data_IF_999960394507
#
_entry.id   IF_999960394507
#
_cell.length_a   1.000
_cell.length_b   1.000
_cell.length_c   1.000
_cell.angle_alpha   90.00
_cell.angle_beta   90.00
_cell.angle_gamma   90.00
#
_symmetry.space_group_name_H-M   'P 1'
#
loop_
_entity.id
_entity.type
_entity.pdbx_description
1 polymer ?
#
# COMPACT_ATOMS: atom_id res chain seq x y z
N UNK A 1 -65.91 49.30 -56.15
CA UNK A 1 -65.28 48.08 -55.13
C UNK A 1 -64.39 49.14 -53.81
N UNK A 2 -65.28 49.46 -52.97
CA UNK A 2 -65.04 50.49 -51.58
C UNK A 2 -63.59 49.89 -51.04
N UNK A 3 -63.17 50.57 -51.04
CA UNK A 3 -61.24 50.58 -50.29
C UNK A 3 -61.81 50.93 -48.52
N UNK A 4 -61.96 49.56 -48.00
CA UNK A 4 -61.71 49.92 -46.49
C UNK A 4 -60.85 49.79 -45.60
N UNK A 5 -60.50 51.21 -44.96
CA UNK A 5 -59.50 51.31 -44.17
C UNK A 5 -59.34 50.42 -43.19
N UNK A 6 -58.37 49.65 -43.15
CA UNK A 6 -58.27 49.03 -41.48
C UNK A 6 -57.01 49.53 -40.99
N UNK A 7 -57.34 50.48 -39.61
CA UNK A 7 -56.51 51.25 -38.48
C UNK A 7 -55.51 50.14 -38.18
N UNK A 8 -53.91 50.52 -38.45
CA UNK A 8 -52.98 49.96 -37.61
C UNK A 8 -53.29 49.68 -36.09
N UNK A 9 -53.79 49.07 -35.29
CA UNK A 9 -53.43 48.99 -33.92
C UNK A 9 -52.22 49.00 -33.73
N UNK A 10 -51.20 49.98 -33.08
CA UNK A 10 -50.15 49.99 -32.67
C UNK A 10 -50.07 49.20 -31.47
N UNK A 11 -49.70 48.03 -31.06
CA UNK A 11 -49.84 46.92 -29.98
C UNK A 11 -48.83 47.74 -28.90
N UNK A 12 -49.19 47.71 -28.47
CA UNK A 12 -49.11 47.93 -26.53
C UNK A 12 -47.45 47.12 -26.35
N UNK A 13 -46.25 47.96 -26.51
CA UNK A 13 -45.10 47.04 -26.01
C UNK A 13 -45.33 47.04 -24.90
N UNK A 14 -45.17 45.37 -24.54
CA UNK A 14 -45.63 45.03 -23.06
C UNK A 14 -44.91 46.17 -22.17
N UNK A 15 -45.28 46.75 -21.21
CA UNK A 15 -44.75 47.62 -20.44
C UNK A 15 -43.30 46.46 -19.57
N UNK A 16 -42.98 45.55 -19.83
CA UNK A 16 -41.71 44.45 -19.17
C UNK A 16 -41.36 44.21 -20.41
N UNK A 17 -41.06 44.58 -21.72
CA UNK A 17 -40.15 43.55 -22.35
C UNK A 17 -38.84 44.02 -22.05
N UNK A 18 -38.60 45.55 -21.63
CA UNK A 18 -37.22 45.27 -21.12
C UNK A 18 -36.43 44.77 -20.30
N UNK A 19 -37.93 44.58 -19.06
CA UNK A 19 -37.36 44.12 -17.90
C UNK A 19 -37.23 42.37 -17.87
N UNK A 20 -38.20 41.79 -19.04
CA UNK A 20 -38.14 40.57 -19.70
C UNK A 20 -36.70 40.26 -20.47
N UNK A 21 -35.80 40.85 -21.20
CA UNK A 21 -35.06 40.67 -22.02
C UNK A 21 -33.72 40.95 -21.05
N UNK A 22 -33.87 41.76 -19.59
CA UNK A 22 -32.74 42.30 -18.83
C UNK A 22 -32.89 40.44 -17.96
N UNK A 23 -34.51 40.23 -17.42
CA UNK A 23 -34.10 38.54 -16.80
C UNK A 23 -33.71 37.11 -17.53
N UNK A 24 -34.20 37.69 -18.69
CA UNK A 24 -33.69 36.49 -19.92
C UNK A 24 -32.00 36.23 -19.92
N UNK A 25 -31.30 37.48 -20.07
CA UNK A 25 -29.96 38.37 -20.23
C UNK A 25 -28.86 37.69 -19.28
N UNK A 26 -29.66 38.04 -17.41
CA UNK A 26 -29.15 37.97 -16.21
C UNK A 26 -29.26 36.46 -16.21
N UNK A 27 -30.13 35.63 -16.59
CA UNK A 27 -30.22 34.25 -16.44
C UNK A 27 -29.75 33.40 -17.46
N UNK A 28 -30.23 33.58 -18.53
CA UNK A 28 -28.42 33.11 -19.36
C UNK A 28 -27.16 33.66 -18.84
N UNK A 29 -26.44 34.73 -18.29
CA UNK A 29 -25.09 35.10 -17.81
C UNK A 29 -25.14 33.91 -16.36
N UNK A 30 -25.82 34.45 -15.63
CA UNK A 30 -25.82 33.27 -14.24
C UNK A 30 -25.60 31.79 -14.80
N UNK A 31 -26.75 31.06 -15.50
CA UNK A 31 -26.29 30.22 -16.05
C UNK A 31 -25.24 29.22 -16.70
N UNK A 32 -24.49 30.37 -17.25
CA UNK A 32 -23.47 30.34 -18.27
C UNK A 32 -22.26 30.27 -17.10
N UNK A 33 -22.39 31.24 -15.91
CA UNK A 33 -21.14 31.28 -15.08
C UNK A 33 -20.91 29.89 -13.84
N UNK A 34 -22.74 29.60 -13.59
CA UNK A 34 -23.00 27.66 -12.99
C UNK A 34 -22.33 26.83 -13.81
N UNK A 35 -22.50 26.53 -15.38
CA UNK A 35 -21.57 25.74 -16.50
C UNK A 35 -20.02 25.72 -16.08
N UNK A 36 -19.29 27.73 -16.01
CA UNK A 36 -17.71 27.21 -16.09
C UNK A 36 -17.46 26.78 -14.43
N UNK A 37 -18.20 26.98 -12.93
CA UNK A 37 -18.05 26.31 -12.08
C UNK A 37 -18.03 25.02 -11.78
N UNK A 38 -18.88 24.15 -12.50
CA UNK A 38 -18.90 22.49 -12.60
C UNK A 38 -18.34 22.50 -13.60
N UNK A 39 -17.54 22.98 -14.90
CA UNK A 39 -16.45 22.63 -15.55
C UNK A 39 -15.13 22.04 -15.30
N UNK A 40 -14.87 20.93 -15.64
CA UNK A 40 -13.53 20.66 -14.84
C UNK A 40 -12.27 21.43 -14.88
N UNK A 41 -12.63 22.55 -16.25
CA UNK A 41 -11.51 23.39 -16.49
C UNK A 41 -11.23 24.40 -15.08
N UNK A 42 -12.27 24.79 -14.11
CA UNK A 42 -12.64 25.55 -12.94
C UNK A 42 -12.59 24.94 -11.81
N UNK A 43 -13.19 23.92 -11.71
CA UNK A 43 -12.55 22.88 -10.66
C UNK A 43 -11.46 22.22 -10.83
N UNK A 44 -10.29 22.34 -11.47
CA UNK A 44 -9.22 21.95 -11.51
C UNK A 44 -8.81 20.47 -10.53
N UNK A 45 -9.86 19.26 -11.30
CA UNK A 45 -10.01 18.21 -10.99
C UNK A 45 -8.57 17.66 -10.62
N UNK A 46 -7.96 18.21 -9.73
CA UNK A 46 -6.62 17.37 -9.17
C UNK A 46 -6.95 15.71 -8.59
N UNK A 47 -7.44 15.03 -9.70
CA UNK A 47 -7.23 13.50 -9.43
C UNK A 47 -5.99 13.04 -8.36
N UNK A 48 -6.58 13.20 -7.13
CA UNK A 48 -5.48 12.76 -6.04
C UNK A 48 -5.02 10.90 -5.80
N UNK A 49 -4.03 10.85 -6.90
CA UNK A 49 -3.70 9.57 -7.22
C UNK A 49 -3.08 8.95 -5.43
N UNK A 50 -4.28 7.99 -4.68
CA UNK A 50 -3.58 7.22 -3.90
C UNK A 50 -2.34 6.04 -4.12
N UNK A 51 -0.77 6.00 -3.57
CA UNK A 51 0.00 5.18 -4.17
C UNK A 51 -0.10 4.30 -3.16
N UNK A 52 -0.64 3.28 -3.29
CA UNK A 52 -0.38 1.84 -2.53
C UNK A 52 0.83 2.11 -1.80
N UNK A 53 0.73 1.83 -0.44
CA UNK A 53 2.43 1.88 0.60
C UNK A 53 2.54 0.04 0.63
N UNK A 54 4.25 0.33 0.67
CA UNK A 54 4.87 -0.98 1.00
C UNK A 54 3.96 -0.82 2.74
N UNK A 55 3.58 -2.68 2.71
CA UNK A 55 2.90 -3.46 3.80
C UNK A 55 1.29 -3.25 3.33
N UNK A 56 1.09 -1.85 2.80
CA UNK A 56 -0.54 -1.82 2.60
C UNK A 56 -1.16 -3.11 1.48
N UNK A 57 -1.69 -4.15 2.28
CA UNK A 57 -1.75 -5.12 1.07
C UNK A 57 -3.00 -5.24 0.39
N UNK A 58 -3.28 -5.19 -0.93
CA UNK A 58 -4.47 -5.37 -1.68
C UNK A 58 -4.92 -6.59 -2.44
N UNK A 59 -6.11 -6.81 -2.33
CA UNK A 59 -6.51 -8.48 -2.12
C UNK A 59 -6.35 -8.26 -3.78
N UNK A 60 -6.03 -9.46 -4.93
CA UNK A 60 -6.12 -9.42 -6.50
C UNK A 60 -7.09 -10.59 -6.64
N UNK A 61 -7.07 -11.76 -5.65
CA UNK A 61 -7.67 -12.64 -5.61
C UNK A 61 -8.93 -12.82 -3.91
N UNK A 62 -9.54 -13.69 -4.31
CA UNK A 62 -10.24 -13.63 -2.54
C UNK A 62 -8.67 -14.39 -1.83
N UNK A 63 -8.07 -15.47 -2.43
CA UNK A 63 -6.75 -15.62 -1.85
C UNK A 63 -5.39 -14.91 -2.07
N UNK A 64 -5.28 -13.84 -2.87
CA UNK A 64 -4.03 -13.56 -2.91
C UNK A 64 -3.85 -12.07 -2.89
N UNK A 65 -2.93 -11.82 -2.27
CA UNK A 65 -2.43 -10.10 -1.81
C UNK A 65 -1.77 -9.74 -2.38
N UNK A 66 -1.50 -8.14 -2.62
CA UNK A 66 -0.20 -7.69 -3.30
C UNK A 66 -0.05 -6.60 -2.26
N UNK A 67 1.39 -6.32 -2.56
CA UNK A 67 1.83 -4.79 -2.08
C UNK A 67 2.67 -4.14 -3.02
N UNK A 68 3.02 -3.32 -3.07
CA UNK A 68 4.48 -2.41 -3.77
C UNK A 68 5.57 -2.25 -2.40
N UNK A 69 6.25 -3.32 -2.84
CA UNK A 69 8.36 -3.15 -2.27
C UNK A 69 8.73 -2.31 -2.59
N UNK A 70 9.33 -1.72 -3.91
CA UNK A 70 10.20 -0.83 -4.20
C UNK A 70 9.68 -0.19 -5.09
N UNK A 71 10.37 0.65 -5.38
CA UNK A 71 9.87 1.76 -6.66
C UNK A 71 11.23 2.37 -6.94
N UNK A 72 11.85 2.33 -8.10
CA UNK A 72 13.02 3.15 -8.43
C UNK A 72 13.17 3.47 -10.22
N UNK A 73 13.42 4.98 -10.44
CA UNK A 73 12.90 5.43 -11.81
C UNK A 73 14.95 5.98 -12.12
N UNK A 74 14.99 5.50 -13.39
CA UNK A 74 16.19 6.36 -14.11
C UNK A 74 16.02 7.22 -15.31
N UNK A 75 15.70 8.65 -15.08
CA UNK A 75 15.64 9.52 -16.28
C UNK A 75 16.54 9.36 -17.36
N UNK A 76 17.56 8.82 -17.37
CA UNK A 76 18.34 8.53 -18.50
C UNK A 76 18.26 7.56 -19.75
N UNK A 77 17.69 6.45 -19.55
CA UNK A 77 17.63 5.87 -19.75
C UNK A 77 15.78 5.34 -20.01
N UNK A 78 15.09 6.23 -19.90
CA UNK A 78 13.55 6.24 -19.16
C UNK A 78 13.25 4.90 -19.06
N UNK A 79 13.35 4.16 -17.66
CA UNK A 79 13.51 3.22 -17.14
C UNK A 79 12.85 3.34 -15.78
N UNK A 80 11.66 2.84 -15.67
CA UNK A 80 10.71 2.42 -14.48
C UNK A 80 10.71 1.27 -13.96
N UNK A 81 11.47 1.06 -12.07
CA UNK A 81 11.33 -0.32 -11.95
C UNK A 81 9.87 -0.15 -10.86
N UNK A 82 8.95 -1.54 -10.71
CA UNK A 82 8.50 -1.24 -9.84
C UNK A 82 8.13 -2.94 -9.29
N UNK A 83 8.43 -3.17 -7.88
CA UNK A 83 8.72 -4.48 -7.24
C UNK A 83 7.14 -5.02 -6.58
N UNK A 84 6.34 -5.78 -6.59
CA UNK A 84 5.69 -6.16 -6.02
C UNK A 84 5.55 -7.44 -4.88
N UNK A 85 5.61 -7.52 -4.01
CA UNK A 85 5.42 -8.49 -2.64
C UNK A 85 3.72 -9.09 -3.20
N UNK A 86 3.95 -10.36 -3.02
CA UNK A 86 2.64 -11.47 -3.00
C UNK A 86 2.55 -11.75 -1.62
N UNK A 87 1.15 -12.14 -0.75
CA UNK A 87 0.53 -12.92 -0.14
C UNK A 87 -0.20 -13.76 -0.20
N UNK A 88 0.23 -15.11 0.47
CA UNK A 88 -1.11 -15.20 -0.10
C UNK A 88 -1.98 -15.72 1.75
N UNK A 89 -3.19 -16.16 2.07
CA UNK A 89 -3.86 -16.18 3.06
C UNK A 89 -3.73 -17.46 3.93
N UNK A 90 -4.11 -18.53 3.01
CA UNK A 90 -4.29 -19.78 3.61
C UNK A 90 -3.39 -20.92 2.40
N UNK A 91 -3.26 -20.85 1.76
CA UNK A 91 -2.68 -21.55 0.40
C UNK A 91 -1.05 -21.02 0.00
N UNK A 92 -0.19 -21.09 0.35
CA UNK A 92 1.33 -20.88 -0.74
C UNK A 92 1.68 -21.41 -1.59
N UNK A 93 1.22 -22.29 -1.89
CA UNK A 93 1.31 -22.96 -2.87
C UNK A 93 0.38 -22.46 -4.51
N UNK A 94 -0.77 -22.04 -4.18
CA UNK A 94 -1.33 -21.04 -5.27
C UNK A 94 -0.43 -20.30 -5.42
N UNK A 95 0.84 -19.66 -5.15
CA UNK A 95 1.48 -18.21 -5.90
C UNK A 95 2.21 -19.37 -6.38
N UNK A 96 2.90 -20.12 -6.53
CA UNK A 96 3.80 -21.43 -7.22
C UNK A 96 2.96 -21.39 -8.56
N UNK A 97 1.55 -21.70 -8.76
CA UNK A 97 0.94 -21.77 -9.99
C UNK A 97 0.31 -20.20 -10.90
N UNK A 98 0.46 -19.11 -9.93
CA UNK A 98 0.67 -17.80 -10.96
C UNK A 98 1.57 -17.22 -11.55
N UNK A 99 1.05 -16.53 -12.65
CA UNK A 99 1.78 -15.75 -13.39
C UNK A 99 1.19 -13.83 -13.48
N UNK A 100 1.64 -13.29 -13.51
CA UNK A 100 1.34 -12.08 -13.94
C UNK A 100 1.51 -11.21 -14.86
N UNK A 101 0.42 -10.47 -15.44
CA UNK A 101 0.36 -9.43 -16.52
C UNK A 101 0.27 -8.39 -16.00
N UNK A 102 1.24 -6.97 -16.81
CA UNK A 102 1.10 -5.62 -16.10
C UNK A 102 1.27 -4.87 -17.04
N UNK A 103 -0.12 -4.15 -16.96
CA UNK A 103 -0.34 -2.77 -18.32
C UNK A 103 0.05 -1.52 -17.34
N UNK A 104 1.44 -1.16 -17.80
CA UNK A 104 1.97 0.48 -17.11
C UNK A 104 1.53 1.32 -18.62
N UNK A 105 0.73 2.36 -17.84
CA UNK A 105 0.22 3.72 -18.43
C UNK A 105 0.94 5.52 -17.72
N UNK A 106 1.39 6.08 -18.15
CA UNK A 106 1.47 7.33 -17.67
C UNK A 106 -0.11 8.30 -17.92
N UNK A 107 -0.07 9.09 -16.75
CA UNK A 107 -1.21 9.54 -17.74
C UNK A 107 -1.74 10.49 -18.13
N UNK A 108 -0.65 11.28 -18.68
CA UNK A 108 -0.86 12.05 -19.61
C UNK A 108 -0.66 11.71 -21.05
N UNK A 109 -0.55 10.39 -21.04
CA UNK A 109 -0.44 9.72 -22.45
C UNK A 109 -1.37 9.45 -23.30
N UNK A 110 -1.23 9.93 -24.50
CA UNK A 110 -1.95 9.98 -25.60
C UNK A 110 -2.36 8.74 -26.10
N UNK A 111 -1.45 7.55 -26.88
CA UNK A 111 -1.09 6.49 -27.50
C UNK A 111 -0.15 5.62 -25.60
N UNK A 112 -0.19 4.56 -25.66
CA UNK A 112 0.51 4.08 -24.87
C UNK A 112 1.87 3.14 -26.06
N UNK A 113 2.60 3.78 -25.55
CA UNK A 113 4.39 3.27 -26.05
C UNK A 113 5.11 2.72 -24.70
N UNK A 114 4.63 2.50 -23.69
CA UNK A 114 5.56 1.81 -21.96
C UNK A 114 5.50 0.45 -22.92
N UNK A 115 6.75 0.02 -22.91
CA UNK A 115 7.19 -1.02 -22.75
C UNK A 115 7.27 -2.12 -21.27
N UNK A 116 5.98 -3.07 -20.87
CA UNK A 116 6.40 -3.34 -19.43
C UNK A 116 7.04 -4.67 -19.62
N UNK A 117 7.68 -5.18 -18.67
CA UNK A 117 8.83 -6.63 -18.65
C UNK A 117 8.48 -6.75 -17.33
N UNK A 118 7.71 -8.17 -17.16
CA UNK A 118 7.66 -9.12 -16.02
C UNK A 118 8.80 -10.13 -15.41
N UNK A 119 9.81 -9.80 -14.69
CA UNK A 119 10.80 -10.78 -14.16
C UNK A 119 9.69 -11.61 -12.67
N UNK A 120 9.53 -12.71 -12.79
CA UNK A 120 9.19 -13.63 -11.41
C UNK A 120 10.51 -14.08 -10.70
N UNK A 121 10.71 -12.99 -10.01
CA UNK A 121 12.31 -13.70 -9.08
C UNK A 121 11.64 -14.54 -8.12
N UNK A 122 10.64 -14.70 -7.80
CA UNK A 122 9.92 -15.74 -6.39
C UNK A 122 8.80 -16.00 -6.74
N UNK A 123 8.18 -17.19 -6.54
CA UNK A 123 6.62 -16.93 -6.52
C UNK A 123 5.93 -16.28 -5.32
N UNK A 124 6.28 -15.13 -4.63
CA UNK A 124 5.77 -14.63 -3.88
C UNK A 124 6.54 -13.12 -4.62
N UNK A 125 7.37 -12.61 -5.46
CA UNK A 125 8.02 -11.22 -5.53
C UNK A 125 7.97 -11.42 -6.77
N UNK A 126 7.08 -10.48 -7.95
CA UNK A 126 7.83 -9.36 -8.96
C UNK A 126 8.33 -8.70 -9.68
N UNK A 127 8.84 -8.37 -10.04
CA UNK A 127 9.87 -7.03 -10.46
C UNK A 127 9.05 -6.45 -11.53
N UNK A 128 8.40 -5.22 -12.02
CA UNK A 128 8.26 -4.87 -13.07
C UNK A 128 8.96 -3.78 -13.81
N UNK A 129 9.75 -4.23 -15.31
CA UNK A 129 10.61 -2.89 -15.55
C UNK A 129 9.35 -2.61 -16.86
N UNK A 130 9.43 -1.01 -16.84
CA UNK A 130 8.88 -0.65 -17.82
C UNK A 130 9.62 0.52 -18.66
N UNK A 131 10.15 0.12 -19.83
CA UNK A 131 10.36 1.09 -20.53
C UNK A 131 10.16 2.36 -21.11
N UNK A 132 10.21 3.45 -21.83
CA UNK A 132 9.78 4.31 -22.66
C UNK A 132 8.95 5.94 -21.63
N UNK A 133 9.62 5.68 -19.98
CA UNK A 133 8.85 6.40 -19.40
C UNK A 133 9.54 7.69 -19.38
N UNK A 134 8.73 8.90 -19.91
CA UNK A 134 9.29 10.00 -19.76
C UNK A 134 9.32 10.83 -18.38
N UNK A 135 10.72 11.59 -18.46
CA UNK A 135 10.69 12.19 -17.32
C UNK A 135 9.19 13.72 -17.15
N UNK A 136 8.83 14.01 -15.68
CA UNK A 136 7.65 14.29 -15.99
C UNK A 136 6.37 13.67 -15.95
N UNK A 137 6.43 12.48 -15.62
CA UNK A 137 5.88 11.62 -16.42
C UNK A 137 4.19 11.85 -15.07
N UNK A 138 4.64 12.52 -14.04
CA UNK A 138 3.67 12.54 -12.91
C UNK A 138 2.99 11.72 -12.06
N UNK A 139 2.48 10.93 -12.98
CA UNK A 139 2.26 9.44 -12.59
C UNK A 139 2.16 8.18 -13.76
N UNK A 140 2.56 7.04 -13.43
CA UNK A 140 2.15 5.72 -13.71
C UNK A 140 0.59 5.25 -13.13
N UNK A 141 0.11 5.04 -13.53
CA UNK A 141 -1.02 3.50 -13.15
C UNK A 141 -0.16 2.31 -13.31
N UNK A 142 -0.08 0.98 -12.85
CA UNK A 142 0.07 0.39 -13.10
C UNK A 142 -0.92 -1.15 -12.88
N UNK A 143 -1.49 -1.36 -14.05
CA UNK A 143 -2.91 -3.05 -13.72
C UNK A 143 -2.03 -4.31 -13.80
N UNK A 144 -2.19 -5.09 -12.49
CA UNK A 144 -1.82 -6.22 -11.97
C UNK A 144 -2.63 -6.97 -12.40
N UNK A 145 -2.99 -7.99 -13.19
CA UNK A 145 -3.63 -9.01 -14.27
C UNK A 145 -3.08 -10.11 -13.45
N UNK A 146 -3.78 -11.43 -12.58
CA UNK A 146 -3.57 -12.78 -12.14
C UNK A 146 -3.56 -13.48 -13.24
N UNK A 147 -2.77 -14.51 -13.77
CA UNK A 147 -2.90 -15.56 -14.70
C UNK A 147 -2.61 -16.82 -13.89
N UNK A 148 -3.30 -18.00 -14.24
CA UNK A 148 -2.95 -19.76 -13.82
C UNK A 148 -1.74 -19.98 -14.83
N UNK A 149 -0.56 -20.36 -14.38
CA UNK A 149 0.18 -21.16 -15.25
C UNK A 149 -0.52 -22.32 -15.63
N UNK A 150 -0.81 -23.16 -14.37
CA UNK A 150 -1.47 -24.48 -14.98
C UNK A 150 -2.69 -24.00 -14.49
N UNK A 151 -3.84 -23.79 -15.74
CA UNK A 151 -5.36 -23.56 -14.95
C UNK A 151 -5.84 -25.16 -15.02
N UNK A 152 -4.98 -26.13 -15.52
CA UNK A 152 -5.95 -27.68 -15.46
C UNK A 152 -6.01 -28.09 -14.27
N UNK A 153 -5.05 -27.35 -13.19
CA UNK A 153 -5.18 -27.90 -12.11
C UNK A 153 -6.19 -26.61 -11.02
N UNK A 154 -6.69 -26.25 -11.29
CA UNK A 154 -8.35 -25.56 -10.68
C UNK A 154 -9.34 -26.01 -10.86
N UNK A 155 -10.46 -26.20 -10.13
CA UNK A 155 -11.44 -26.11 -10.01
C UNK A 155 -12.27 -25.16 -11.07
N UNK A 156 -11.84 -24.24 -11.04
CA UNK A 156 -12.63 -22.98 -11.76
C UNK A 156 -11.21 -22.21 -12.53
N UNK A 157 -11.03 -22.79 -13.62
CA UNK A 157 -9.54 -21.98 -14.60
C UNK A 157 -10.06 -20.17 -14.80
N UNK A 158 -11.45 -19.61 -15.13
CA UNK A 158 -12.02 -18.60 -15.31
C UNK A 158 -12.02 -17.69 -14.09
N UNK A 159 -11.89 -18.11 -12.72
CA UNK A 159 -12.61 -17.42 -11.40
C UNK A 159 -11.35 -16.07 -11.17
N UNK A 160 -10.35 -15.84 -11.74
CA UNK A 160 -9.16 -14.75 -12.28
C UNK A 160 -9.11 -14.08 -12.94
N UNK A 161 -10.35 -14.20 -14.23
CA UNK A 161 -10.00 -13.83 -15.51
C UNK A 161 -9.83 -12.20 -15.97
N UNK A 162 -11.10 -11.83 -14.76
CA UNK A 162 -11.08 -10.46 -14.76
C UNK A 162 -10.95 -9.78 -13.27
N UNK A 163 -9.86 -10.45 -12.93
CA UNK A 163 -9.14 -9.88 -11.95
C UNK A 163 -8.16 -8.78 -12.08
N UNK A 164 -8.52 -7.92 -11.55
CA UNK A 164 -7.22 -6.81 -11.40
C UNK A 164 -7.11 -6.12 -10.45
N UNK A 165 -5.79 -5.73 -10.07
CA UNK A 165 -5.48 -4.00 -8.86
C UNK A 165 -4.80 -3.31 -9.81
N UNK A 166 -5.32 -2.33 -10.00
CA UNK A 166 -4.73 -1.27 -10.00
C UNK A 166 -3.66 0.00 -8.69
N UNK A 167 -2.56 -0.49 -9.24
CA UNK A 167 -1.35 0.82 -7.98
C UNK A 167 -1.32 2.29 -9.02
N UNK A 168 -0.90 3.19 -8.38
CA UNK A 168 -0.26 4.24 -9.00
C UNK A 168 0.85 4.58 -8.09
N UNK A 169 1.81 4.73 -9.22
CA UNK A 169 3.42 5.45 -9.18
C UNK A 169 3.50 7.10 -9.23
N UNK A 170 3.62 7.56 -8.49
CA UNK A 170 3.84 8.99 -8.14
C UNK A 170 5.36 9.16 -8.47
N UNK A 171 5.95 10.39 -9.51
CA UNK A 171 6.80 10.51 -9.69
C UNK A 171 7.62 11.70 -8.05
N UNK A 172 8.64 11.30 -7.98
CA UNK A 172 9.10 11.47 -6.59
C UNK A 172 10.72 11.53 -6.62
N UNK A 173 11.63 12.73 -6.53
CA UNK A 173 12.74 12.40 -6.08
C UNK A 173 13.68 11.50 -5.59
N UNK A 174 13.31 11.33 -4.34
CA UNK A 174 14.00 9.87 -3.73
C UNK A 174 13.65 8.44 -4.45
N UNK A 175 12.92 8.36 -5.57
CA UNK A 175 12.85 7.25 -6.48
C UNK A 175 13.91 7.27 -7.43
N UNK A 176 14.39 8.25 -7.28
CA UNK A 176 15.25 8.45 -9.06
C UNK A 176 16.85 7.37 -8.39
N UNK A 177 17.08 6.67 -9.26
CA UNK A 177 18.20 5.76 -9.59
C UNK A 177 19.13 5.57 -10.73
N UNK A 178 19.95 6.79 -10.58
CA UNK A 178 20.79 6.63 -11.94
C UNK A 178 21.27 5.40 -12.70
N UNK A 179 21.65 4.57 -12.00
CA UNK A 179 22.44 3.80 -12.10
C UNK A 179 21.36 2.01 -12.54
N UNK A 180 19.82 2.14 -12.09
CA UNK A 180 18.76 1.13 -12.33
C UNK A 180 19.24 1.07 -14.09
N UNK A 181 19.21 -0.30 -14.59
CA UNK A 181 19.13 -0.68 -15.39
C UNK A 181 18.22 -2.34 -15.70
N UNK A 182 18.14 -2.80 -16.95
CA UNK A 182 17.56 -4.21 -17.22
C UNK A 182 18.59 -5.17 -16.70
N UNK A 183 18.70 -6.39 -15.91
CA UNK A 183 19.01 -7.09 -15.20
C UNK A 183 18.30 -8.92 -15.41
N UNK A 184 19.22 -9.56 -14.94
CA UNK A 184 18.87 -11.13 -15.28
C UNK A 184 17.84 -11.65 -14.49
N UNK A 185 17.41 -12.44 -14.67
CA UNK A 185 16.36 -12.87 -13.64
C UNK A 185 17.13 -13.02 -12.33
N UNK A 186 18.18 -14.18 -12.46
CA UNK A 186 19.22 -14.35 -11.48
C UNK A 186 19.53 -13.63 -10.31
N UNK A 187 19.58 -12.06 -10.82
CA UNK A 187 20.35 -11.23 -10.10
C UNK A 187 18.79 -10.36 -9.69
N UNK A 188 17.51 -10.59 -9.84
CA UNK A 188 16.47 -10.03 -9.00
C UNK A 188 15.91 -11.13 -8.33
N UNK A 189 16.18 -12.28 -8.69
CA UNK A 189 16.17 -13.48 -7.26
C UNK A 189 17.54 -13.10 -6.09
N UNK A 190 18.30 -12.58 -6.28
CA UNK A 190 19.22 -12.66 -5.52
C UNK A 190 18.65 -11.01 -4.69
N UNK A 191 18.18 -10.39 -5.15
CA UNK A 191 17.84 -8.94 -4.94
C UNK A 191 16.50 -9.69 -3.63
N UNK A 192 15.65 -10.53 -4.14
CA UNK A 192 14.47 -10.84 -3.78
C UNK A 192 15.24 -11.37 -2.03
N UNK A 193 15.92 -12.28 -2.58
CA UNK A 193 16.42 -12.85 -1.08
C UNK A 193 17.30 -11.60 -0.76
N UNK A 194 18.13 -10.80 -0.46
CA UNK A 194 18.58 -9.93 0.29
C UNK A 194 17.29 -9.49 0.92
N UNK A 195 16.28 -8.96 -0.01
CA UNK A 195 15.03 -7.90 0.55
C UNK A 195 13.98 -8.81 1.65
N UNK A 196 14.09 -10.25 1.91
CA UNK A 196 13.73 -11.21 2.60
C UNK A 196 14.48 -11.54 3.80
N UNK A 197 15.72 -11.12 3.37
CA UNK A 197 16.49 -11.40 4.79
C UNK A 197 16.91 -9.91 5.75
N UNK A 198 16.75 -8.88 4.82
CA UNK A 198 16.53 -7.56 5.54
C UNK A 198 15.24 -7.14 5.94
N UNK A 199 13.90 -8.12 5.35
CA UNK A 199 12.65 -8.10 6.72
C UNK A 199 13.12 -9.34 7.92
N UNK A 200 13.67 -10.27 7.43
CA UNK A 200 13.74 -11.05 9.31
C UNK A 200 14.52 -10.41 10.22
N UNK A 201 15.42 -9.49 9.18
CA UNK A 201 16.17 -8.81 10.78
C UNK A 201 15.27 -7.75 11.18
N UNK A 202 14.50 -6.81 10.09
CA UNK A 202 14.05 -5.98 11.17
C UNK A 202 13.18 -6.44 12.32
N UNK A 203 12.33 -7.69 11.72
CA UNK A 203 11.62 -8.48 12.94
C UNK A 203 12.41 -8.95 14.27
N UNK A 204 13.76 -9.56 13.86
CA UNK A 204 14.77 -10.02 14.88
C UNK A 204 14.50 -8.42 15.72
N UNK A 205 15.20 -7.72 15.24
CA UNK A 205 15.40 -6.50 16.13
C UNK A 205 14.22 -6.05 16.67
N UNK A 206 12.99 -5.56 16.49
CA UNK A 206 12.00 -5.57 17.16
C UNK A 206 11.23 -6.80 18.31
N UNK A 207 11.74 -7.89 17.94
CA UNK A 207 11.55 -9.04 18.94
C UNK A 207 12.60 -8.80 20.11
N UNK A 208 14.15 -8.48 19.64
CA UNK A 208 15.30 -8.37 20.78
C UNK A 208 15.04 -6.81 21.77
N UNK A 209 13.76 -5.52 21.11
CA UNK A 209 13.46 -4.64 21.87
C UNK A 209 12.42 -4.79 22.72
N UNK A 210 11.43 -5.88 22.19
CA UNK A 210 10.46 -6.28 23.36
C UNK A 210 10.93 -7.07 24.35
N UNK A 211 12.24 -7.75 24.23
CA UNK A 211 12.91 -8.67 24.83
C UNK A 211 13.60 -7.86 26.14
N UNK A 212 14.52 -7.07 25.91
CA UNK A 212 14.84 -5.93 26.63
C UNK A 212 13.81 -5.21 27.48
N UNK A 213 12.78 -4.74 27.34
CA UNK A 213 11.39 -3.68 27.56
C UNK A 213 10.59 -4.75 28.65
N UNK A 214 10.69 -6.37 28.53
CA UNK A 214 10.08 -7.12 29.42
C UNK A 214 11.48 -7.24 30.74
N UNK A 215 12.54 -7.70 30.44
CA UNK A 215 13.42 -8.00 31.17
C UNK A 215 13.86 -6.65 31.98
N UNK A 216 13.79 -5.46 31.55
CA UNK A 216 13.34 -3.89 32.33
C UNK A 216 12.28 -4.33 33.28
N UNK A 217 11.31 -4.34 32.63
CA UNK A 217 10.16 -4.98 33.71
C UNK A 217 10.06 -5.64 34.90
N UNK A 218 10.62 -6.75 34.30
CA UNK A 218 11.25 -7.78 35.54
C UNK A 218 12.09 -7.51 36.32
N UNK A 219 12.75 -6.17 36.36
CA UNK A 219 13.76 -6.28 37.06
C UNK A 219 13.20 -5.08 38.27
N UNK A 220 12.49 -4.32 37.47
CA UNK A 220 11.45 -3.20 38.34
C UNK A 220 10.35 -3.92 39.36
N UNK A 221 9.83 -4.98 38.76
CA UNK A 221 8.81 -5.84 39.95
C UNK A 221 9.76 -6.66 40.63
N UNK A 222 11.30 -6.90 40.59
CA UNK A 222 12.05 -7.47 41.56
C UNK A 222 12.11 -6.47 42.85
N UNK A 223 12.80 -5.43 42.08
CA UNK A 223 12.84 -4.52 43.22
C UNK A 223 11.86 -3.71 43.81
N UNK A 224 10.75 -3.85 43.42
CA UNK A 224 9.17 -3.26 44.19
C UNK A 224 8.82 -4.64 45.23
N UNK A 225 8.95 -5.75 44.35
CA UNK A 225 9.03 -6.96 45.46
C UNK A 225 9.92 -6.90 46.89
N UNK A 226 11.28 -6.43 46.87
CA UNK A 226 12.32 -5.98 48.10
C UNK A 226 11.70 -5.10 48.92
N UNK A 227 11.46 -3.93 48.21
CA UNK A 227 10.94 -2.99 48.64
C UNK A 227 9.50 -3.43 49.43
N UNK A 228 8.46 -3.91 48.96
CA UNK A 228 7.66 -4.84 50.04
C UNK A 228 7.91 -5.47 51.01
N UNK A 229 8.54 -6.27 50.70
CA UNK A 229 9.41 -7.29 51.63
C UNK A 229 10.23 -6.67 53.34
N UNK A 230 10.59 -5.80 52.57
CA UNK A 230 10.96 -4.79 53.69
C UNK A 230 10.07 -3.95 54.69
N UNK A 231 9.23 -3.62 53.78
CA UNK A 231 8.15 -2.57 54.26
C UNK A 231 7.02 -3.58 55.17
N UNK A 232 7.40 -4.67 54.91
CA UNK A 232 6.31 -5.90 55.44
C UNK A 232 6.79 -6.18 57.20
N UNK A 233 7.99 -5.99 57.63
CA UNK A 233 8.66 -5.68 58.78
C UNK A 233 8.32 -4.43 59.80
N UNK A 234 7.56 -3.72 59.05
CA UNK A 234 7.06 -2.46 60.12
C UNK A 234 5.19 -2.62 59.78
N UNK A 235 4.44 -3.65 59.21
CA UNK A 235 3.51 -3.32 58.91
C UNK A 235 2.56 -4.35 60.02
N UNK A 236 1.70 -4.50 60.70
CA UNK A 236 0.83 -5.17 61.44
C UNK A 236 0.48 -6.26 60.87
N UNK A 237 0.27 -7.19 61.67
CA UNK A 237 -0.37 -8.95 61.30
C UNK A 237 -1.05 -9.06 60.34
N UNK A 238 -2.51 -8.30 60.35
CA UNK A 238 -3.67 -7.88 59.75
C UNK A 238 -3.34 -7.12 58.05
N UNK A 239 -1.86 -6.23 58.49
CA UNK A 239 -1.52 -6.02 57.20
C UNK A 239 -0.80 -6.55 56.12
N UNK A 240 0.17 -7.20 56.68
CA UNK A 240 1.00 -8.36 55.97
C UNK A 240 0.54 -9.53 54.93
N UNK A 241 -0.84 -9.48 55.01
CA UNK A 241 -1.71 -10.48 53.98
C UNK A 241 -1.65 -9.42 52.66
N UNK A 242 -2.21 -8.29 52.84
CA UNK A 242 -2.39 -7.52 51.43
C UNK A 242 -1.00 -7.02 50.82
N UNK A 243 -0.13 -6.81 51.68
CA UNK A 243 0.88 -6.78 50.70
C UNK A 243 1.88 -8.15 50.52
N UNK A 244 1.40 -9.06 50.64
CA UNK A 244 1.89 -10.45 50.17
C UNK A 244 0.97 -11.19 49.53
N UNK A 245 -0.29 -10.02 49.37
CA UNK A 245 -0.90 -10.90 47.53
C UNK A 245 -0.50 -9.65 46.82
N UNK A 246 0.14 -8.11 46.46
CA UNK A 246 0.14 -7.47 45.91
C UNK A 246 2.31 -8.30 45.30
N UNK A 247 2.61 -9.12 46.47
CA UNK A 247 4.20 -9.51 46.11
C UNK A 247 3.56 -10.86 45.09
N UNK A 248 2.84 -11.54 45.09
CA UNK A 248 2.51 -12.71 44.60
C UNK A 248 1.74 -12.61 42.79
N UNK A 249 1.16 -11.40 42.88
CA UNK A 249 0.72 -10.79 42.13
C UNK A 249 1.88 -10.33 41.43
N UNK A 250 2.96 -9.39 41.59
CA UNK A 250 4.39 -9.45 40.79
C UNK A 250 5.21 -10.93 40.24
N UNK A 251 5.06 -11.20 41.18
CA UNK A 251 5.92 -12.73 40.98
C UNK A 251 5.17 -13.24 39.56
N UNK A 252 3.57 -13.27 39.98
CA UNK A 252 2.85 -14.05 38.36
C UNK A 252 3.30 -13.29 37.17
N UNK A 253 3.16 -12.38 37.58
CA UNK A 253 3.62 -11.02 36.42
C UNK A 253 5.38 -11.16 35.85
N UNK A 254 6.49 -11.89 36.72
CA UNK A 254 7.74 -12.01 36.35
C UNK A 254 7.54 -13.09 35.17
N UNK A 255 6.69 -14.25 36.08
CA UNK A 255 7.03 -15.56 35.30
C UNK A 255 5.99 -15.53 33.98
N UNK A 256 5.18 -14.98 33.88
CA UNK A 256 4.34 -14.16 32.32
C UNK A 256 5.71 -13.55 31.58
N UNK A 257 6.41 -12.64 31.50
CA UNK A 257 7.16 -12.07 31.32
C UNK A 257 8.31 -12.80 31.04
N UNK A 258 8.62 -13.41 31.86
CA UNK A 258 10.11 -14.72 31.48
C UNK A 258 9.51 -15.85 30.44
N UNK A 259 8.13 -16.44 30.58
CA UNK A 259 8.02 -16.90 29.48
C UNK A 259 7.86 -16.73 28.26
N UNK A 260 7.82 -15.39 28.00
CA UNK A 260 7.02 -14.40 26.51
C UNK A 260 8.79 -14.35 25.94
N UNK A 261 9.46 -13.87 26.76
CA UNK A 261 10.73 -13.61 26.75
C UNK A 261 11.72 -15.18 26.02
N UNK A 262 11.16 -16.28 26.59
CA UNK A 262 11.61 -17.78 25.69
C UNK A 262 10.44 -17.87 24.77
N UNK A 263 9.53 -18.03 24.44
CA UNK A 263 8.73 -17.35 23.22
C UNK A 263 9.76 -16.59 22.07
N UNK A 264 9.80 -15.77 22.41
CA UNK A 264 10.73 -14.22 21.47
C UNK A 264 11.75 -15.09 21.20
N UNK A 265 13.00 -16.07 22.08
CA UNK A 265 14.09 -16.24 21.82
C UNK A 265 14.08 -17.39 20.96
N UNK A 266 13.11 -18.43 20.86
CA UNK A 266 12.68 -18.97 20.42
C UNK A 266 12.20 -19.09 18.59
N UNK A 267 11.12 -18.02 18.68
CA UNK A 267 10.92 -17.55 17.25
C UNK A 267 12.11 -16.81 16.89
N UNK A 268 13.12 -16.10 17.74
CA UNK A 268 14.22 -15.45 16.78
C UNK A 268 15.13 -16.41 16.07
N UNK A 269 15.38 -17.53 17.30
CA UNK A 269 16.22 -18.75 16.50
C UNK A 269 15.72 -19.41 15.19
N UNK A 270 14.53 -19.83 14.97
CA UNK A 270 13.97 -20.00 14.00
C UNK A 270 14.00 -18.92 12.69
N UNK A 271 13.59 -17.37 12.80
CA UNK A 271 14.12 -16.71 12.03
C UNK A 271 15.56 -16.69 11.55
N UNK A 272 16.57 -16.54 12.61
CA UNK A 272 17.99 -16.38 12.21
C UNK A 272 18.35 -18.16 11.16
N UNK A 273 17.87 -19.21 11.36
CA UNK A 273 17.64 -20.49 11.18
C UNK A 273 17.57 -20.25 9.21
N UNK A 274 16.00 -19.24 9.44
CA UNK A 274 15.24 -19.07 7.59
C UNK A 274 16.36 -17.98 7.29
N UNK A 275 17.21 -17.36 7.83
CA UNK A 275 18.47 -16.18 7.18
C UNK A 275 19.38 -17.18 6.49
N UNK A 276 19.98 -18.37 7.29
CA UNK A 276 21.29 -18.73 6.87
C UNK A 276 20.45 -19.70 5.47
N UNK A 277 19.40 -20.57 5.40
CA UNK A 277 19.09 -21.43 4.34
C UNK A 277 18.71 -20.55 2.92
N UNK A 278 18.44 -18.65 3.48
CA UNK A 278 18.12 -17.79 2.37
C UNK A 278 19.91 -17.72 1.65
N UNK A 279 20.42 -17.57 2.70
CA UNK A 279 22.04 -17.07 1.80
C UNK A 279 22.76 -18.50 1.30
N UNK A 280 21.95 -19.67 1.86
CA UNK A 280 22.41 -20.80 1.09
C UNK A 280 22.14 -20.91 -0.55
N UNK A 281 20.47 -20.42 -0.39
CA UNK A 281 19.79 -20.27 -1.94
C UNK A 281 20.43 -19.02 -2.44
N UNK A 282 20.83 -17.92 -2.02
CA UNK A 282 21.49 -16.93 -2.74
C UNK A 282 22.85 -17.05 -3.12
N UNK A 283 23.60 -18.85 -2.92
CA UNK A 283 24.94 -18.81 -3.52
C UNK A 283 24.71 -20.21 -4.74
N UNK A 284 23.39 -20.47 -4.88
CA UNK A 284 22.85 -22.09 -5.99
C UNK A 284 22.20 -20.92 -6.98
N UNK A 285 21.89 -19.57 -6.93
CA UNK A 285 21.27 -18.72 -8.04
C UNK A 285 23.02 -17.63 -8.44
#
# INVERSE_FOLDING_TARGET
MRLKFWENKEGRKPANAKRKAYLLTLGSFVTMFFVLCISPVFSGATYKFEEMKSGEYQSITPLVKLTVAKKEYNPANKTLRVDYELKSDNDPQILSNMKYKVENKYIKQKNNDVKTKVYRASDNYIVVISENVPEGFGVVSSVVKPEYIHPELQVDANDIKDRSVKAYVLEKEKMINKDLKVESLDYYEKEYLGFSQNGIGKEIKDMKQKIEDKDFAIKQLKIKNDKLTNEMNFQTESEKPKTQNIINSNISAINKHEKDINELKEEIKMKEKKIKLLNEKKKTV
#
